data_IF_630618104922
#
_entry.id   IF_630618104922
#
_cell.length_a   1.000
_cell.length_b   1.000
_cell.length_c   1.000
_cell.angle_alpha   90.00
_cell.angle_beta   90.00
_cell.angle_gamma   90.00
#
_symmetry.space_group_name_H-M   'P 1'
#
loop_
_entity.id
_entity.type
_entity.pdbx_description
1 polymer ?
#
# COMPACT_ATOMS: atom_id res chain seq x y z
N UNK A 1 -9.52 45.83 -3.87
CA UNK A 1 -10.30 44.06 -3.43
C UNK A 1 -9.51 43.56 -2.77
N UNK A 2 -10.00 43.62 -1.21
CA UNK A 2 -9.47 42.57 -0.44
C UNK A 2 -9.33 41.47 -0.51
N UNK A 3 -8.00 40.37 -0.50
CA UNK A 3 -8.34 39.34 -0.98
C UNK A 3 -8.80 38.53 -0.19
N UNK A 4 -9.27 37.55 0.37
CA UNK A 4 -10.37 37.34 1.34
C UNK A 4 -9.63 36.29 2.09
N UNK A 5 -9.08 36.35 3.59
CA UNK A 5 -8.49 35.05 3.61
C UNK A 5 -8.79 33.85 3.29
N UNK A 6 -7.75 33.12 3.01
CA UNK A 6 -8.07 31.30 2.79
C UNK A 6 -8.42 30.79 3.79
N UNK A 7 -9.61 29.78 4.13
CA UNK A 7 -9.56 29.12 4.82
C UNK A 7 -8.61 27.56 4.80
N UNK A 8 -8.01 27.68 6.10
CA UNK A 8 -7.17 26.46 6.33
C UNK A 8 -7.84 25.12 6.89
N UNK A 9 -6.92 24.52 7.32
CA UNK A 9 -7.64 23.32 6.98
C UNK A 9 -8.22 23.50 8.55
N UNK A 10 -7.56 24.24 9.66
CA UNK A 10 -7.85 24.60 11.32
C UNK A 10 -8.99 25.09 10.84
N UNK A 11 -9.33 26.07 10.39
CA UNK A 11 -10.51 26.91 10.20
C UNK A 11 -11.86 25.88 10.11
N UNK A 12 -11.84 24.92 8.64
CA UNK A 12 -12.74 23.97 7.94
C UNK A 12 -13.20 23.11 9.60
N UNK A 13 -11.89 22.37 10.29
CA UNK A 13 -12.19 21.71 11.35
C UNK A 13 -13.43 22.32 12.63
N UNK A 14 -12.60 23.57 12.81
CA UNK A 14 -13.56 24.71 13.78
C UNK A 14 -14.99 24.69 13.52
N UNK A 15 -14.95 24.64 12.10
CA UNK A 15 -16.13 25.71 11.42
C UNK A 15 -17.41 23.88 12.19
N UNK A 16 -17.32 22.88 12.11
CA UNK A 16 -17.74 21.84 12.24
C UNK A 16 -17.56 20.83 13.35
N UNK A 17 -16.53 21.50 14.13
CA UNK A 17 -16.43 20.68 15.11
C UNK A 17 -15.70 19.40 15.25
N UNK A 18 -14.64 19.35 14.53
CA UNK A 18 -14.03 18.39 14.54
C UNK A 18 -12.06 19.03 14.36
N UNK A 19 -11.32 17.89 14.39
CA UNK A 19 -9.76 18.62 14.75
C UNK A 19 -9.41 18.35 13.20
N UNK A 20 -8.36 18.91 13.11
CA UNK A 20 -7.48 19.45 11.77
C UNK A 20 -6.96 17.57 11.16
N UNK A 21 -6.47 16.91 12.17
CA UNK A 21 -6.63 15.21 12.29
C UNK A 21 -7.67 14.99 11.03
N UNK A 22 -9.47 14.87 11.98
CA UNK A 22 -10.09 14.27 11.04
C UNK A 22 -10.07 14.87 9.64
N UNK A 23 -10.64 16.53 9.24
CA UNK A 23 -10.55 17.08 8.12
C UNK A 23 -8.79 16.04 6.96
N UNK A 24 -7.60 15.92 7.75
CA UNK A 24 -7.13 15.41 7.08
C UNK A 24 -7.09 13.83 6.45
N UNK A 25 -7.94 12.97 7.36
CA UNK A 25 -8.40 12.24 7.29
C UNK A 25 -9.32 11.73 6.21
N UNK A 26 -10.66 12.47 6.55
CA UNK A 26 -11.12 13.15 5.41
C UNK A 26 -11.24 12.85 3.78
N UNK A 27 -10.03 13.87 4.10
CA UNK A 27 -9.12 14.09 2.31
C UNK A 27 -8.53 13.09 2.07
N UNK A 28 -7.82 12.22 2.79
CA UNK A 28 -7.38 11.06 2.61
C UNK A 28 -8.14 9.68 2.39
N UNK A 29 -9.96 10.50 2.51
CA UNK A 29 -10.78 9.04 2.40
C UNK A 29 -10.37 8.16 2.93
N UNK A 30 -10.30 8.10 4.48
CA UNK A 30 -10.20 6.85 5.81
C UNK A 30 -11.23 6.61 5.62
N UNK A 31 -11.59 4.87 5.47
CA UNK A 31 -13.14 4.84 5.94
C UNK A 31 -13.24 4.66 7.17
N UNK A 32 -12.59 4.61 8.34
CA UNK A 32 -12.48 4.47 9.91
C UNK A 32 -13.09 5.78 10.42
N UNK A 33 -12.91 7.13 9.13
CA UNK A 33 -14.22 8.30 10.06
C UNK A 33 -15.49 8.08 9.83
N UNK A 34 -16.12 8.45 11.02
CA UNK A 34 -17.76 8.35 11.08
C UNK A 34 -18.23 8.77 9.52
N UNK A 35 -19.38 8.06 9.19
CA UNK A 35 -20.32 8.38 7.79
C UNK A 35 -20.72 10.00 8.29
N UNK A 36 -21.18 10.05 9.53
CA UNK A 36 -21.79 11.40 9.47
C UNK A 36 -20.65 12.45 9.73
N UNK A 37 -19.83 12.58 10.61
CA UNK A 37 -18.46 13.31 10.43
C UNK A 37 -17.94 13.62 8.77
N UNK A 38 -17.68 12.42 8.27
CA UNK A 38 -17.44 12.66 7.14
C UNK A 38 -18.74 13.79 6.18
N UNK A 39 -19.35 12.88 6.41
CA UNK A 39 -20.24 14.54 5.48
C UNK A 39 -20.25 15.74 5.77
N UNK A 40 -20.38 16.21 7.28
CA UNK A 40 -20.14 17.29 7.30
C UNK A 40 -18.69 17.79 7.14
N UNK A 41 -17.90 17.11 7.14
CA UNK A 41 -16.96 17.89 6.93
C UNK A 41 -16.60 18.04 5.22
N UNK A 42 -16.92 17.10 4.26
CA UNK A 42 -16.94 17.45 3.45
C UNK A 42 -17.82 18.57 2.49
N UNK A 43 -19.13 18.79 3.22
CA UNK A 43 -19.81 20.11 3.24
C UNK A 43 -18.93 21.29 3.15
N UNK A 44 -18.65 21.45 4.43
CA UNK A 44 -17.81 22.37 4.50
C UNK A 44 -16.70 22.78 3.82
N UNK A 45 -15.62 21.92 3.13
CA UNK A 45 -14.69 21.86 2.61
C UNK A 45 -15.05 22.26 1.14
N UNK A 46 -16.36 22.13 0.56
CA UNK A 46 -17.09 22.91 -0.34
C UNK A 46 -17.50 23.67 -0.64
N UNK A 47 -18.17 24.46 0.62
CA UNK A 47 -18.10 25.73 1.41
C UNK A 47 -17.83 26.67 1.09
N UNK A 48 -16.46 26.49 1.77
CA UNK A 48 -15.71 27.25 2.08
C UNK A 48 -14.27 26.95 0.86
N UNK A 49 -14.37 26.04 0.18
CA UNK A 49 -13.88 25.77 -1.12
C UNK A 49 -12.10 25.86 -0.37
N UNK A 50 -11.75 24.91 -0.20
CA UNK A 50 -10.87 24.78 0.74
C UNK A 50 -10.03 24.05 0.05
N UNK A 51 -8.81 24.43 -0.35
CA UNK A 51 -7.72 23.55 -0.96
C UNK A 51 -6.93 23.28 -0.38
N UNK A 52 -6.45 22.00 -0.21
CA UNK A 52 -5.20 21.47 0.46
C UNK A 52 -3.65 22.25 -0.49
N UNK A 53 -2.89 23.10 -0.16
CA UNK A 53 -1.62 23.60 -0.51
C UNK A 53 -1.90 24.95 -0.82
N UNK A 54 -3.34 25.56 -1.19
CA UNK A 54 -3.12 27.03 -1.27
C UNK A 54 -2.66 28.51 -0.39
N UNK A 55 -3.18 27.55 0.61
CA UNK A 55 -2.47 28.46 1.96
C UNK A 55 -0.96 28.59 2.09
N UNK A 56 -0.22 27.18 1.84
CA UNK A 56 1.11 27.43 2.18
C UNK A 56 1.70 27.90 0.47
N UNK A 57 0.81 27.90 -0.75
CA UNK A 57 1.50 28.84 -1.53
C UNK A 57 1.24 30.26 -1.46
N UNK A 58 0.34 30.50 -1.22
CA UNK A 58 0.03 32.21 -0.29
C UNK A 58 1.10 32.38 0.47
N UNK A 59 1.23 31.72 1.23
CA UNK A 59 2.45 32.35 1.85
C UNK A 59 3.99 32.47 1.82
N UNK A 60 3.94 31.44 0.72
CA UNK A 60 5.29 31.13 -0.34
C UNK A 60 5.70 32.29 -0.76
N UNK A 61 3.96 32.70 -1.74
CA UNK A 61 4.39 33.27 -2.37
C UNK A 61 4.76 33.24 -3.95
N UNK A 62 4.80 31.72 -4.07
CA UNK A 62 5.84 30.99 -5.76
C UNK A 62 5.00 29.57 -4.94
N UNK A 63 5.07 28.85 -6.34
CA UNK A 63 4.52 27.49 -6.43
C UNK A 63 5.56 26.80 -5.63
N UNK A 64 4.48 25.72 -5.16
CA UNK A 64 5.26 24.81 -4.05
C UNK A 64 5.70 23.78 -4.64
N UNK A 65 7.37 23.19 -4.00
CA UNK A 65 7.71 22.14 -4.87
C UNK A 65 7.91 20.96 -4.22
N UNK A 66 7.43 19.83 -4.55
CA UNK A 66 7.21 18.69 -3.76
C UNK A 66 7.77 17.28 -4.54
N UNK A 67 8.75 16.95 -3.86
CA UNK A 67 9.73 15.45 -3.97
C UNK A 67 8.56 14.47 -4.15
N UNK A 68 8.92 13.54 -5.36
CA UNK A 68 8.20 12.53 -5.14
C UNK A 68 9.44 11.16 -5.36
N UNK A 69 9.50 10.62 -4.23
CA UNK A 69 10.99 9.90 -4.25
C UNK A 69 10.32 8.38 -4.18
N UNK A 70 10.27 7.40 -5.36
CA UNK A 70 10.42 6.19 -5.29
C UNK A 70 11.13 5.19 -4.61
N UNK A 71 11.40 4.34 -4.27
CA UNK A 71 12.05 3.30 -3.88
C UNK A 71 12.79 2.22 -4.85
N UNK A 72 14.16 2.33 -4.91
CA UNK A 72 14.64 1.39 -6.18
C UNK A 72 15.28 0.65 -5.70
N UNK A 73 15.61 -0.62 -5.95
CA UNK A 73 16.63 -1.57 -5.70
C UNK A 73 17.69 -1.53 -7.10
N UNK A 74 18.83 -1.97 -6.10
CA UNK A 74 19.93 -1.79 -7.01
C UNK A 74 19.71 -2.52 -8.41
N UNK A 75 19.16 -3.95 -8.48
CA UNK A 75 18.81 -4.32 -9.86
C UNK A 75 17.25 -3.50 -10.35
N UNK A 76 17.61 -2.92 -11.64
CA UNK A 76 16.85 -2.38 -12.39
C UNK A 76 15.67 -3.34 -13.25
N UNK A 77 14.59 -3.87 -12.04
CA UNK A 77 13.92 -4.58 -12.64
C UNK A 77 12.11 -3.65 -12.72
N UNK A 78 12.30 -3.47 -13.87
CA UNK A 78 10.86 -2.92 -14.77
C UNK A 78 9.41 -3.56 -13.85
N UNK A 79 9.27 -4.91 -13.76
CA UNK A 79 8.51 -5.64 -12.61
C UNK A 79 8.06 -5.08 -11.39
N UNK A 80 9.28 -4.18 -11.05
CA UNK A 80 8.94 -3.97 -9.64
C UNK A 80 8.21 -2.81 -9.02
N UNK A 81 7.82 -1.57 -10.07
CA UNK A 81 7.58 -0.60 -9.73
C UNK A 81 5.95 -0.42 -10.32
N UNK A 82 5.79 -1.91 -10.89
CA UNK A 82 4.06 -2.15 -11.23
C UNK A 82 3.09 -1.51 -10.42
N UNK A 83 3.21 -1.82 -8.41
CA UNK A 83 2.30 -1.15 -8.04
C UNK A 83 2.66 0.06 -7.64
N UNK A 84 3.77 0.78 -7.62
CA UNK A 84 4.10 2.24 -7.43
C UNK A 84 4.06 3.26 -8.39
N UNK A 85 4.47 2.87 -9.83
CA UNK A 85 3.75 3.53 -10.84
C UNK A 85 2.47 4.38 -10.85
N UNK A 86 1.25 3.80 -10.35
CA UNK A 86 -0.05 3.92 -10.52
C UNK A 86 -0.01 5.20 -9.45
N UNK A 87 0.57 4.80 -8.10
CA UNK A 87 0.81 5.65 -7.08
C UNK A 87 1.30 6.79 -7.58
N UNK A 88 2.26 7.00 -7.78
CA UNK A 88 3.55 8.17 -8.30
C UNK A 88 2.86 8.95 -9.26
N UNK A 89 1.43 8.52 -10.33
CA UNK A 89 1.33 8.87 -11.32
C UNK A 89 -0.38 9.72 -11.03
N UNK A 90 -0.40 9.49 -10.20
CA UNK A 90 -1.92 9.60 -9.01
C UNK A 90 -2.07 10.88 -8.79
N UNK A 91 -0.26 11.02 -7.76
CA UNK A 91 0.22 12.04 -7.37
C UNK A 91 0.36 13.29 -8.28
N UNK A 92 1.18 12.99 -9.06
CA UNK A 92 1.45 13.79 -10.44
C UNK A 92 0.64 14.61 -11.08
N UNK A 93 -0.92 13.73 -11.12
CA UNK A 93 -2.03 14.38 -11.62
C UNK A 93 -2.38 15.27 -11.00
N UNK A 94 -2.45 15.14 -9.06
CA UNK A 94 -2.78 15.67 -8.31
C UNK A 94 -1.81 17.03 -8.39
N UNK A 95 -1.19 17.09 -8.18
CA UNK A 95 -0.08 18.28 -8.32
C UNK A 95 -0.63 19.07 -9.51
N UNK A 96 -0.40 18.62 -10.68
CA UNK A 96 -0.94 19.70 -12.25
C UNK A 96 -1.89 20.17 -12.17
N UNK A 97 -2.96 19.61 -11.09
CA UNK A 97 -4.24 20.60 -10.96
C UNK A 97 -3.88 21.27 -9.94
N UNK A 98 -3.25 21.46 -9.12
CA UNK A 98 -3.07 22.21 -8.27
C UNK A 98 -1.69 23.51 -8.27
N UNK A 99 -0.86 23.46 -9.49
CA UNK A 99 0.23 24.02 -9.95
C UNK A 99 1.38 23.69 -9.13
N UNK A 100 1.15 23.07 -8.46
CA UNK A 100 2.91 22.35 -7.70
C UNK A 100 3.19 22.16 -8.60
N UNK A 101 4.92 21.78 -8.33
CA UNK A 101 6.32 22.06 -9.00
C UNK A 101 6.10 20.59 -8.51
N UNK A 102 7.30 19.56 -9.55
CA UNK A 102 7.17 18.10 -8.74
C UNK A 102 8.98 17.91 -9.21
N UNK A 103 9.48 17.42 -8.12
CA UNK A 103 10.94 16.90 -8.20
C UNK A 103 11.04 15.57 -8.02
N UNK A 104 11.40 14.96 -9.10
CA UNK A 104 11.09 13.05 -9.09
C UNK A 104 12.68 12.81 -8.32
N UNK A 105 12.85 12.07 -7.89
CA UNK A 105 14.08 11.12 -7.09
C UNK A 105 13.90 9.64 -6.72
N UNK A 106 14.84 9.10 -6.98
CA UNK A 106 14.74 7.63 -6.33
C UNK A 106 15.62 7.56 -5.57
N UNK A 107 15.25 6.70 -4.14
CA UNK A 107 15.86 6.42 -3.52
C UNK A 107 16.22 4.65 -3.47
N UNK A 108 17.55 4.92 -3.34
CA UNK A 108 18.05 3.43 -2.96
C UNK A 108 18.09 2.33 -1.87
N UNK A 109 17.05 1.39 -1.44
CA UNK A 109 17.00 0.25 -0.74
C UNK A 109 17.65 -0.94 -0.82
N UNK A 110 17.75 -1.90 0.31
CA UNK A 110 18.30 -3.18 0.33
C UNK A 110 16.94 -4.19 -0.04
N UNK A 111 17.13 -5.33 0.07
CA UNK A 111 16.35 -6.24 -0.46
C UNK A 111 15.09 -6.14 0.94
N UNK A 112 15.41 -5.71 2.20
CA UNK A 112 14.68 -5.79 3.06
C UNK A 112 13.24 -4.59 3.15
N UNK A 113 13.71 -3.62 1.57
CA UNK A 113 13.28 -2.09 1.52
C UNK A 113 13.72 -0.92 2.78
N UNK A 114 14.83 -1.65 3.46
CA UNK A 114 15.72 -0.62 3.92
C UNK A 114 16.51 0.96 3.33
N UNK A 115 16.50 1.78 3.68
CA UNK A 115 16.60 2.87 3.27
C UNK A 115 18.37 2.88 3.39
N UNK A 116 19.27 3.01 2.09
CA UNK A 116 20.20 3.06 2.22
C UNK A 116 21.21 4.12 2.39
N UNK A 117 20.27 5.62 1.66
CA UNK A 117 21.14 6.90 1.62
C UNK A 117 19.90 7.89 1.32
N UNK A 118 19.95 8.79 2.27
CA UNK A 118 19.00 10.11 1.81
C UNK A 118 19.40 10.51 0.96
N UNK A 119 17.78 10.45 0.08
CA UNK A 119 18.06 11.32 -1.36
C UNK A 119 18.56 12.75 -1.10
N UNK A 120 19.31 13.31 -1.84
CA UNK A 120 19.41 14.80 -2.02
C UNK A 120 18.56 16.11 -1.97
N UNK A 121 17.53 15.45 -2.58
CA UNK A 121 16.17 16.32 -2.74
C UNK A 121 15.19 16.03 -1.18
N UNK A 122 15.38 15.74 -0.30
CA UNK A 122 15.70 15.63 1.26
C UNK A 122 15.94 16.43 1.90
N UNK A 123 17.56 16.97 1.70
CA UNK A 123 18.48 16.95 2.42
C UNK A 123 19.20 18.35 2.21
N UNK A 124 18.85 19.14 0.40
CA UNK A 124 19.72 20.36 0.26
C UNK A 124 18.43 21.67 0.37
N UNK A 125 17.40 20.94 0.76
CA UNK A 125 16.36 22.36 0.87
C UNK A 125 15.50 22.69 -1.10
N UNK A 126 16.01 21.94 -1.35
CA UNK A 126 15.12 22.33 -3.10
C UNK A 126 13.53 21.71 -3.24
N UNK A 127 13.14 21.23 -2.22
CA UNK A 127 11.71 20.82 -1.83
C UNK A 127 10.95 21.22 -0.54
N UNK A 128 10.02 21.87 -0.53
CA UNK A 128 8.73 22.73 0.54
C UNK A 128 8.24 21.18 1.33
N UNK A 129 8.10 19.51 0.65
CA UNK A 129 7.95 18.74 0.95
C UNK A 129 8.33 17.64 0.29
N UNK A 130 8.11 16.33 1.16
CA UNK A 130 7.95 14.96 0.33
C UNK A 130 7.34 14.05 0.70
N UNK A 131 6.81 13.03 -0.87
CA UNK A 131 6.21 11.92 -0.63
C UNK A 131 7.13 10.56 -0.85
N UNK A 132 8.00 9.75 0.30
CA UNK A 132 8.32 8.92 0.38
C UNK A 132 7.95 7.75 0.05
N UNK A 133 7.89 6.88 -1.45
CA UNK A 133 7.08 5.27 -1.60
C UNK A 133 7.52 4.43 -1.73
N UNK A 134 7.37 3.68 -0.85
CA UNK A 134 7.36 2.05 -0.69
C UNK A 134 8.40 1.59 0.41
N UNK A 135 8.89 2.52 1.16
CA UNK A 135 10.34 2.52 1.84
C UNK A 135 10.26 1.90 3.12
N UNK A 136 10.62 1.30 4.00
CA UNK A 136 11.33 1.18 4.94
C UNK A 136 12.25 2.06 6.03
N UNK A 137 12.09 2.62 6.63
CA UNK A 137 12.94 3.59 8.10
C UNK A 137 13.12 3.01 9.05
N UNK A 138 14.83 2.40 9.32
CA UNK A 138 15.21 2.28 10.29
C UNK A 138 15.26 3.87 11.37
N UNK A 139 15.80 3.94 12.50
CA UNK A 139 15.94 4.81 13.53
C UNK A 139 17.03 5.86 12.81
N UNK A 140 17.90 5.39 12.35
CA UNK A 140 19.32 5.71 11.75
C UNK A 140 18.48 7.09 10.80
N UNK A 141 18.00 6.25 9.95
CA UNK A 141 17.57 7.00 8.76
C UNK A 141 16.66 8.12 8.63
N UNK A 142 15.42 7.90 10.02
CA UNK A 142 14.33 8.76 10.33
C UNK A 142 15.22 9.83 10.84
N UNK A 143 16.37 10.00 11.47
CA UNK A 143 17.26 10.92 11.88
C UNK A 143 17.62 11.28 11.45
N UNK A 144 18.32 11.17 10.18
CA UNK A 144 18.63 11.57 9.06
C UNK A 144 17.70 12.40 8.03
N UNK A 145 16.64 11.67 7.48
CA UNK A 145 15.51 12.37 7.06
C UNK A 145 15.39 13.52 7.60
N UNK A 146 14.49 13.64 9.36
CA UNK A 146 14.57 14.22 10.23
C UNK A 146 15.32 15.43 10.37
N UNK A 147 16.61 15.56 10.41
CA UNK A 147 17.40 16.68 10.07
C UNK A 147 17.37 17.02 8.84
N UNK A 148 16.85 15.96 7.84
CA UNK A 148 16.76 17.44 6.76
C UNK A 148 15.37 18.69 6.37
N UNK A 149 15.71 19.72 5.77
CA UNK A 149 15.06 20.70 5.93
C UNK A 149 13.45 20.74 4.97
N UNK A 150 12.91 19.42 4.79
CA UNK A 150 11.63 19.21 4.22
C UNK A 150 10.72 18.05 5.21
N UNK A 151 9.50 18.44 5.34
CA UNK A 151 8.84 17.85 5.67
C UNK A 151 8.26 16.30 5.12
N UNK A 152 7.77 15.45 5.32
CA UNK A 152 7.74 14.22 4.77
C UNK A 152 6.48 13.42 5.06
N UNK A 153 6.08 12.36 4.29
CA UNK A 153 4.61 11.54 4.17
C UNK A 153 5.59 10.53 3.90
N UNK A 154 5.03 8.65 4.42
CA UNK A 154 5.22 7.84 3.63
C UNK A 154 4.33 7.27 3.08
N UNK A 155 4.45 6.52 1.79
CA UNK A 155 3.21 5.89 0.96
C UNK A 155 3.65 4.38 1.04
N UNK A 156 2.82 3.62 1.21
CA UNK A 156 3.17 2.39 1.71
C UNK A 156 4.81 2.05 2.11
N UNK A 157 4.84 2.74 3.47
CA UNK A 157 5.91 3.12 3.74
C UNK A 157 6.17 2.45 4.92
N UNK A 158 6.69 2.20 5.89
CA UNK A 158 6.74 2.03 6.73
C UNK A 158 7.99 2.39 7.69
N UNK A 159 7.72 2.66 9.33
CA UNK A 159 9.02 3.12 10.15
C UNK A 159 9.18 2.34 11.36
N UNK A 160 10.52 1.72 11.81
CA UNK A 160 10.81 1.03 12.88
C UNK A 160 11.02 1.83 14.10
N UNK A 161 9.55 1.69 15.15
CA UNK A 161 9.83 2.58 16.17
C UNK A 161 8.91 3.23 16.51
N UNK A 162 9.38 4.49 15.16
CA UNK A 162 8.79 6.15 15.29
C UNK A 162 7.41 6.02 14.75
N UNK A 163 6.07 6.68 15.53
CA UNK A 163 4.83 7.12 14.66
C UNK A 163 5.35 7.98 13.47
N UNK A 164 5.24 8.01 12.41
CA UNK A 164 5.41 9.17 11.21
C UNK A 164 3.96 9.39 10.54
N UNK A 165 3.90 10.49 10.01
CA UNK A 165 2.75 10.69 8.84
C UNK A 165 2.72 9.42 7.44
N UNK A 166 2.00 8.33 7.99
CA UNK A 166 1.71 7.47 6.82
C UNK A 166 0.64 7.20 6.22
N UNK A 167 0.79 6.95 4.88
CA UNK A 167 -0.75 6.00 4.28
C UNK A 167 -0.17 4.50 3.80
N UNK A 168 -1.24 3.72 4.44
CA UNK A 168 -0.85 2.44 4.40
C UNK A 168 -1.96 1.32 4.46
N UNK A 169 -1.69 0.22 3.47
CA UNK A 169 -3.09 -0.20 3.38
C UNK A 169 -3.26 -1.14 4.69
N UNK A 170 -4.79 -1.42 4.96
CA UNK A 170 -5.15 -2.83 6.30
C UNK A 170 -4.47 -4.08 5.27
N UNK A 171 -3.26 -4.57 5.51
CA UNK A 171 -3.07 -5.63 4.83
C UNK A 171 -3.64 -6.96 5.86
N UNK A 172 -3.22 -6.44 7.71
CA UNK A 172 -4.40 -7.58 8.08
C UNK A 172 -5.71 -8.16 7.38
N UNK A 173 -6.83 -6.78 7.73
CA UNK A 173 -7.56 -7.34 6.77
C UNK A 173 -7.43 -7.98 5.53
N UNK A 174 -6.91 -7.29 4.76
CA UNK A 174 -6.10 -8.24 3.03
C UNK A 174 -6.39 -10.11 3.32
N UNK A 175 -5.40 -9.62 4.10
CA UNK A 175 -5.29 -11.55 4.67
C UNK A 175 -5.90 -11.95 5.09
N UNK A 176 -7.05 -11.52 5.88
CA UNK A 176 -8.16 -12.43 6.48
C UNK A 176 -9.44 -12.13 5.15
N UNK A 177 -9.35 -11.48 4.51
CA UNK A 177 -10.36 -11.32 3.16
C UNK A 177 -9.96 -12.54 1.88
N UNK A 178 -8.60 -12.34 2.24
CA UNK A 178 -8.51 -13.79 1.35
C UNK A 178 -8.81 -15.00 1.46
N UNK A 179 -8.57 -15.21 2.81
CA UNK A 179 -8.72 -16.59 3.42
C UNK A 179 -10.05 -16.77 3.39
N UNK A 180 -11.25 -15.96 3.87
CA UNK A 180 -12.23 -16.09 4.09
C UNK A 180 -13.29 -16.38 2.66
N UNK A 181 -12.67 -15.87 1.83
CA UNK A 181 -12.91 -16.17 0.21
C UNK A 181 -12.60 -17.64 -0.05
N UNK A 182 -11.46 -17.98 0.15
CA UNK A 182 -11.01 -19.53 -0.72
C UNK A 182 -11.82 -20.38 0.74
N UNK A 183 -12.01 -20.07 1.63
CA UNK A 183 -12.56 -21.21 2.57
C UNK A 183 -14.88 -21.04 2.09
N UNK A 184 -14.83 -19.90 2.09
CA UNK A 184 -15.92 -20.25 1.09
C UNK A 184 -16.54 -20.74 0.03
N UNK A 185 -15.56 -20.91 -0.97
CA UNK A 185 -15.34 -21.63 -1.89
C UNK A 185 -15.03 -23.65 -1.71
N UNK A 186 -14.89 -23.47 -0.18
CA UNK A 186 -14.86 -24.85 0.11
C UNK A 186 -13.41 -25.36 0.34
N UNK A 187 -12.15 -24.55 0.24
CA UNK A 187 -10.84 -24.83 1.20
C UNK A 187 -10.47 -25.00 2.21
N UNK A 188 -10.31 -25.53 2.72
CA UNK A 188 -9.48 -25.83 4.38
C UNK A 188 -8.23 -25.76 4.47
N UNK A 189 -7.27 -26.54 3.36
CA UNK A 189 -5.97 -26.92 3.05
C UNK A 189 -5.34 -25.78 2.51
N UNK A 190 -4.97 -24.26 2.81
CA UNK A 190 -5.08 -23.22 2.40
C UNK A 190 -3.31 -23.19 2.33
N UNK A 191 -2.52 -22.82 1.53
CA UNK A 191 -1.16 -22.29 1.65
C UNK A 191 -1.08 -20.50 1.61
N UNK A 192 -0.11 -20.44 2.28
CA UNK A 192 0.59 -19.02 2.25
C UNK A 192 1.32 -18.88 1.58
N UNK A 193 2.01 -18.46 0.37
CA UNK A 193 3.19 -18.55 -0.37
C UNK A 193 3.78 -16.95 -0.41
N UNK A 194 5.29 -16.73 0.01
CA UNK A 194 6.13 -15.54 -0.10
C UNK A 194 6.18 -14.82 0.63
N UNK A 195 6.02 -15.49 2.16
CA UNK A 195 6.37 -14.89 3.37
C UNK A 195 7.53 -15.38 4.11
N UNK A 196 8.11 -15.08 4.85
CA UNK A 196 9.28 -15.19 6.35
C UNK A 196 8.30 -14.77 7.15
N UNK A 197 9.08 -15.02 8.36
CA UNK A 197 8.99 -14.03 10.35
C UNK A 197 9.92 -12.83 9.73
N UNK A 198 10.39 -12.34 9.16
CA UNK A 198 11.00 -11.13 9.18
C UNK A 198 10.90 -10.19 8.13
N UNK A 199 9.64 -10.50 7.25
CA UNK A 199 9.38 -9.50 6.04
C UNK A 199 9.12 -8.25 5.92
N UNK A 200 9.20 -7.81 4.98
CA UNK A 200 8.50 -6.13 4.84
C UNK A 200 6.87 -6.05 5.60
N UNK A 201 6.84 -4.95 6.40
CA UNK A 201 5.41 -4.97 7.39
C UNK A 201 4.70 -5.23 6.28
N UNK A 202 4.08 -5.23 5.34
CA UNK A 202 2.88 -5.53 4.72
C UNK A 202 3.08 -6.78 4.70
N UNK A 203 3.80 -7.65 3.90
CA UNK A 203 3.31 -9.10 4.27
C UNK A 203 3.34 -9.56 5.55
N UNK A 204 4.22 -9.33 6.63
CA UNK A 204 3.36 -10.22 7.90
C UNK A 204 2.29 -9.13 8.21
N UNK A 205 1.60 -8.27 7.96
CA UNK A 205 0.05 -8.03 7.78
C UNK A 205 -0.03 -8.81 7.48
N UNK A 206 0.04 -9.40 5.96
CA UNK A 206 -0.38 -10.37 4.91
C UNK A 206 -0.73 -12.15 6.22
N UNK A 207 0.26 -12.16 6.18
CA UNK A 207 0.31 -13.25 7.23
C UNK A 207 -0.11 -13.32 8.33
N UNK A 208 -0.30 -12.52 9.30
CA UNK A 208 -1.01 -12.05 10.67
C UNK A 208 -2.05 -12.17 10.42
N UNK A 209 -3.30 -11.42 9.26
CA UNK A 209 -4.42 -11.94 8.62
C UNK A 209 -4.58 -13.43 8.00
N UNK A 210 -4.12 -13.70 7.54
CA UNK A 210 -4.00 -14.87 7.02
C UNK A 210 -4.10 -16.31 8.20
N UNK A 211 -3.13 -16.17 9.28
CA UNK A 211 -3.24 -16.97 10.44
C UNK A 211 -4.55 -16.69 11.06
N UNK A 212 -4.57 -15.25 11.69
CA UNK A 212 -5.83 -15.58 12.66
C UNK A 212 -7.03 -15.73 11.97
N UNK A 213 -7.12 -15.84 10.90
CA UNK A 213 -8.79 -16.15 10.16
C UNK A 213 -8.36 -17.70 9.86
N UNK A 214 -7.42 -18.42 9.76
CA UNK A 214 -7.42 -20.00 9.85
C UNK A 214 -7.74 -20.28 11.22
N UNK A 215 -7.18 -20.01 12.36
CA UNK A 215 -7.27 -19.95 13.57
C UNK A 215 -8.55 -19.53 14.24
N UNK A 216 -9.53 -18.57 13.73
CA UNK A 216 -10.41 -18.57 14.06
C UNK A 216 -11.95 -20.05 13.34
N UNK A 217 -11.34 -20.50 12.48
CA UNK A 217 -11.98 -21.46 11.48
C UNK A 217 -11.65 -22.73 12.14
N UNK A 218 -10.43 -22.96 13.23
CA UNK A 218 -10.08 -24.37 14.01
C UNK A 218 -9.36 -24.56 12.59
N UNK A 219 -8.55 -23.96 11.31
CA UNK A 219 -7.97 -24.61 10.07
C UNK A 219 -6.55 -24.37 10.38
N UNK A 220 -5.65 -25.67 10.07
CA UNK A 220 -4.20 -25.21 10.30
C UNK A 220 -3.88 -24.50 9.33
N UNK A 221 -3.00 -23.65 9.14
CA UNK A 221 -1.75 -22.76 8.81
C UNK A 221 -1.05 -23.54 7.62
N UNK A 222 -0.70 -23.26 6.22
CA UNK A 222 1.05 -23.84 5.82
C UNK A 222 1.21 -22.67 5.11
N UNK A 223 2.49 -22.83 6.27
CA UNK A 223 3.65 -21.51 5.63
C UNK A 223 4.20 -21.83 4.44
N UNK A 224 4.37 -21.43 3.23
CA UNK A 224 5.41 -21.69 2.27
C UNK A 224 6.18 -20.44 2.46
N UNK A 225 7.18 -20.52 3.38
CA UNK A 225 8.21 -19.38 3.74
C UNK A 225 9.51 -19.74 2.52
N UNK A 226 9.34 -18.23 1.42
CA UNK A 226 10.39 -18.40 0.54
C UNK A 226 11.00 -17.70 -0.04
N UNK A 227 11.31 -16.71 0.83
CA UNK A 227 11.85 -15.32 1.04
C UNK A 227 11.06 -14.25 -0.03
N UNK A 228 12.15 -13.31 -0.36
CA UNK A 228 11.76 -11.98 -1.57
C UNK A 228 12.10 -12.51 -2.93
N UNK A 229 12.75 -13.90 -3.36
CA UNK A 229 13.44 -13.67 -4.38
C UNK A 229 12.04 -14.60 -5.37
N UNK A 230 11.21 -13.63 -6.17
CA UNK A 230 9.89 -13.99 -6.68
C UNK A 230 9.94 -15.78 -7.47
N UNK A 231 11.10 -16.01 -7.88
CA UNK A 231 11.43 -16.75 -8.69
C UNK A 231 11.72 -18.38 -7.76
N UNK A 232 12.27 -17.83 -6.92
CA UNK A 232 12.66 -18.93 -5.74
C UNK A 232 11.68 -19.35 -4.98
N UNK A 233 10.67 -18.14 -4.55
CA UNK A 233 9.42 -18.36 -4.24
C UNK A 233 8.20 -19.42 -5.12
N UNK A 234 8.53 -19.02 -6.37
CA UNK A 234 7.52 -20.08 -7.24
C UNK A 234 8.03 -21.01 -7.68
N UNK A 235 9.54 -21.97 -7.46
CA UNK A 235 9.85 -23.09 -7.66
C UNK A 235 9.92 -23.76 -5.91
N UNK A 236 10.23 -23.62 -4.90
CA UNK A 236 9.79 -23.88 -3.63
C UNK A 236 8.53 -24.17 -3.26
N UNK A 237 7.47 -23.07 -4.07
CA UNK A 237 5.83 -22.99 -3.71
C UNK A 237 5.19 -24.31 -4.67
N UNK A 238 5.99 -24.99 -5.60
CA UNK A 238 5.73 -26.17 -6.40
C UNK A 238 5.81 -27.32 -5.58
N UNK A 239 7.61 -27.21 -5.04
CA UNK A 239 8.13 -27.99 -4.42
C UNK A 239 7.18 -28.77 -3.47
N UNK A 240 6.85 -27.27 -2.25
CA UNK A 240 5.84 -27.56 -1.26
C UNK A 240 4.39 -28.26 -1.60
N UNK A 241 3.79 -28.07 -2.53
CA UNK A 241 2.03 -28.73 -2.83
C UNK A 241 2.58 -29.70 -3.16
N UNK A 242 3.77 -30.27 -3.80
CA UNK A 242 4.13 -31.53 -4.58
C UNK A 242 4.22 -32.80 -3.20
N UNK A 243 4.28 -31.74 -1.65
CA UNK A 243 4.58 -32.83 -1.16
C UNK A 243 3.81 -32.62 0.01
N UNK A 244 2.94 -31.61 0.04
CA UNK A 244 1.21 -31.56 0.62
C UNK A 244 0.58 -31.65 -0.25
N UNK A 245 -0.03 -32.46 -0.65
CA UNK A 245 -1.08 -33.36 -1.46
C UNK A 245 -2.36 -32.82 -0.39
N UNK A 246 -2.37 -32.27 -0.38
CA UNK A 246 -3.64 -31.82 0.99
C UNK A 246 -3.90 -30.50 0.64
N UNK A 247 -2.95 -29.34 0.14
CA UNK A 247 -3.17 -28.02 -0.10
C UNK A 247 -3.62 -27.96 -1.37
N UNK A 248 -4.99 -27.81 -1.32
CA UNK A 248 -5.75 -27.44 -2.67
C UNK A 248 -6.27 -25.62 -3.39
N UNK A 249 -5.53 -25.22 -2.00
CA UNK A 249 -5.27 -23.46 -2.73
C UNK A 249 -4.27 -22.90 -1.97
N UNK A 250 -3.90 -21.91 -2.65
CA UNK A 250 -2.98 -20.79 -2.54
C UNK A 250 -3.16 -19.70 -2.18
N UNK A 251 -2.77 -18.59 -1.36
CA UNK A 251 -2.96 -17.64 -1.49
C UNK A 251 -1.52 -16.75 -1.26
N UNK A 252 -0.94 -16.62 -2.38
CA UNK A 252 0.35 -15.76 -2.50
C UNK A 252 0.48 -14.12 -2.19
N UNK A 253 1.38 -13.58 -1.78
CA UNK A 253 1.57 -12.51 -0.74
C UNK A 253 1.56 -11.12 -2.15
N UNK A 254 1.94 -10.96 -3.37
CA UNK A 254 1.16 -10.14 -3.59
C UNK A 254 0.84 -10.91 -5.40
N UNK A 255 0.50 -10.10 -6.27
CA UNK A 255 0.04 -10.68 -7.83
C UNK A 255 1.67 -11.56 -8.11
N UNK A 256 2.97 -10.70 -8.62
CA UNK A 256 3.90 -11.05 -8.96
C UNK A 256 4.35 -12.24 -8.60
N UNK A 257 4.49 -12.51 -7.46
CA UNK A 257 4.87 -14.05 -6.73
C UNK A 257 3.80 -14.65 -6.99
N UNK A 258 2.48 -14.25 -7.35
CA UNK A 258 1.36 -15.72 -7.18
C UNK A 258 1.14 -15.98 -8.65
N UNK A 259 1.66 -14.94 -9.73
CA UNK A 259 1.54 -15.39 -11.08
C UNK A 259 2.67 -15.83 -11.75
N UNK A 260 4.19 -15.93 -10.83
CA UNK A 260 5.29 -16.59 -11.40
C UNK A 260 4.95 -18.24 -10.89
N UNK A 261 4.37 -18.21 -9.47
CA UNK A 261 4.03 -19.25 -8.59
C UNK A 261 3.04 -20.40 -9.85
N UNK A 262 2.21 -19.41 -10.69
CA UNK A 262 1.14 -20.05 -11.68
C UNK A 262 1.75 -20.80 -13.02
N UNK A 263 2.77 -19.84 -13.15
CA UNK A 263 3.89 -20.45 -14.37
C UNK A 263 4.46 -21.42 -13.82
N UNK A 264 5.09 -21.63 -12.52
CA UNK A 264 5.90 -22.85 -12.59
C UNK A 264 5.07 -24.41 -12.01
N UNK A 265 4.15 -23.72 -11.60
CA UNK A 265 2.82 -25.27 -11.21
C UNK A 265 2.50 -25.89 -12.74
N UNK A 266 2.27 -24.86 -13.91
CA UNK A 266 1.75 -25.28 -15.02
C UNK A 266 2.71 -26.27 -15.38
N UNK A 267 4.18 -25.51 -15.70
CA UNK A 267 5.49 -25.96 -15.64
C UNK A 267 5.46 -27.40 -15.49
N UNK A 268 5.13 -27.71 -13.88
CA UNK A 268 5.33 -28.90 -13.30
C UNK A 268 3.79 -30.11 -14.25
N UNK A 269 3.07 -29.40 -14.71
CA UNK A 269 1.95 -30.65 -14.83
C UNK A 269 0.55 -30.38 -14.27
N UNK A 270 0.70 -29.07 -13.35
CA UNK A 270 -0.36 -28.81 -12.40
C UNK A 270 -1.41 -28.05 -13.46
N UNK A 271 -3.29 -28.35 -12.90
CA UNK A 271 -3.98 -27.84 -13.77
C UNK A 271 -4.60 -26.66 -13.01
N UNK A 272 -4.66 -25.49 -13.33
CA UNK A 272 -5.08 -24.12 -12.64
C UNK A 272 -6.12 -23.64 -13.19
N UNK A 273 -7.53 -23.30 -12.32
CA UNK A 273 -7.38 -23.66 -10.98
C UNK A 273 -7.94 -25.28 -10.58
N UNK A 274 -8.25 -26.28 -11.31
CA UNK A 274 -8.69 -27.61 -11.14
C UNK A 274 -7.68 -28.17 -10.27
N UNK A 275 -6.51 -28.33 -10.18
CA UNK A 275 -5.70 -28.80 -8.97
C UNK A 275 -5.42 -27.63 -7.72
N UNK A 276 -5.46 -26.59 -8.17
CA UNK A 276 -5.16 -25.62 -7.23
C UNK A 276 -5.40 -24.45 -7.37
N UNK A 277 -6.10 -23.61 -6.39
CA UNK A 277 -7.17 -22.75 -6.73
C UNK A 277 -5.64 -20.94 -5.76
N UNK A 278 -5.83 -19.92 -6.52
CA UNK A 278 -5.26 -18.93 -6.10
C UNK A 278 -5.74 -17.57 -6.01
N UNK A 279 -5.13 -16.95 -4.67
CA UNK A 279 -5.18 -15.82 -4.63
C UNK A 279 -4.07 -14.85 -4.89
N UNK A 280 -4.38 -13.33 -5.36
CA UNK A 280 -3.15 -12.82 -5.43
C UNK A 280 -3.17 -11.23 -4.55
N UNK A 281 -2.33 -10.18 -4.45
CA UNK A 281 -2.88 -9.13 -3.22
C UNK A 281 -2.03 -8.25 -4.50
N UNK A 282 -2.78 -7.12 -4.87
CA UNK A 282 -2.50 -5.48 -5.24
C UNK A 282 -3.03 -5.24 -6.82
N UNK A 283 -3.74 -6.36 -7.67
CA UNK A 283 -4.67 -5.81 -8.19
C UNK A 283 -3.57 -5.15 -9.54
N UNK A 284 -2.60 -5.50 -9.90
CA UNK A 284 -1.83 -5.21 -11.02
C UNK A 284 -2.08 -5.96 -12.36
N UNK A 285 -2.10 -5.29 -13.15
CA UNK A 285 -2.79 -5.01 -14.56
C UNK A 285 -2.23 -6.87 -15.29
N UNK A 286 -1.58 -7.63 -14.94
CA UNK A 286 -1.08 -8.62 -14.80
C UNK A 286 -2.00 -9.52 -14.71
N UNK A 287 -2.56 -9.57 -13.39
CA UNK A 287 -3.46 -10.49 -12.70
C UNK A 287 -4.72 -10.63 -13.50
N UNK A 288 -4.98 -9.50 -14.69
CA UNK A 288 -5.96 -9.42 -15.12
C UNK A 288 -5.89 -10.15 -16.78
N UNK A 289 -4.54 -10.20 -17.21
CA UNK A 289 -4.32 -10.65 -18.35
C UNK A 289 -3.69 -12.35 -18.63
N UNK A 290 -3.46 -13.00 -16.91
CA UNK A 290 -3.16 -14.21 -17.04
C UNK A 290 -4.15 -15.60 -17.81
N UNK A 291 -3.78 -16.79 -17.47
CA UNK A 291 -4.68 -17.36 -17.88
C UNK A 291 -4.70 -18.99 -16.79
N UNK A 292 -5.92 -18.76 -15.92
CA UNK A 292 -6.84 -18.56 -15.36
C UNK A 292 -6.63 -16.71 -15.08
N UNK A 293 -7.90 -15.69 -15.58
CA UNK A 293 -7.21 -14.61 -14.69
C UNK A 293 -7.48 -14.74 -13.12
N UNK A 294 -6.55 -14.03 -12.57
CA UNK A 294 -6.28 -14.01 -11.13
C UNK A 294 -7.31 -13.27 -10.37
N UNK A 295 -7.37 -13.87 -9.31
CA UNK A 295 -8.90 -13.60 -8.52
C UNK A 295 -7.48 -12.93 -7.12
N UNK A 296 -7.62 -11.39 -7.03
CA UNK A 296 -6.96 -10.66 -5.91
C UNK A 296 -7.36 -9.72 -5.18
N UNK A 297 -6.51 -8.96 -4.35
CA UNK A 297 -7.22 -8.14 -3.30
C UNK A 297 -6.47 -7.08 -3.70
N UNK A 298 -7.22 -5.78 -4.41
CA UNK A 298 -7.19 -4.78 -4.96
C UNK A 298 -7.17 -3.61 -4.40
N UNK A 299 -5.97 -2.73 -4.47
CA UNK A 299 -5.68 -1.49 -3.45
C UNK A 299 -5.79 -0.17 -4.37
N UNK A 300 -7.03 0.17 -3.97
CA UNK A 300 -7.19 1.60 -4.89
C UNK A 300 -5.75 2.69 -4.60
N UNK A 301 -4.53 2.44 -5.61
CA UNK A 301 -3.00 2.75 -5.70
C UNK A 301 -3.95 4.81 -5.64
N UNK A 302 -4.48 4.68 -6.76
CA UNK A 302 -4.79 6.54 -6.90
C UNK A 302 -5.19 7.13 -5.62
N UNK A 303 -6.09 6.39 -4.64
CA UNK A 303 -6.33 6.65 -3.18
C UNK A 303 -5.24 7.60 -2.97
N UNK A 304 -4.58 5.68 -2.58
CA UNK A 304 -3.07 5.97 -1.78
C UNK A 304 -2.21 7.08 -2.10
N UNK A 305 -1.91 7.39 -3.39
CA UNK A 305 -1.26 9.03 -3.53
C UNK A 305 -2.13 10.00 -3.25
N UNK A 306 -3.46 10.02 -3.57
CA UNK A 306 -4.07 11.49 -2.80
C UNK A 306 -4.35 11.49 -1.52
N UNK A 307 -4.54 10.38 -0.75
CA UNK A 307 -3.81 10.51 0.79
C UNK A 307 -2.91 10.85 0.90
N UNK A 308 -1.60 10.47 0.37
CA UNK A 308 -0.49 11.17 1.10
C UNK A 308 0.07 12.09 1.08
N UNK A 309 -0.54 13.02 -0.26
CA UNK A 309 -0.82 14.40 -0.38
C UNK A 309 -1.82 15.14 0.50
N UNK A 310 -2.52 14.67 0.76
CA UNK A 310 -3.97 15.11 2.09
C UNK A 310 -2.68 15.29 3.77
N UNK A 311 -1.98 14.23 3.63
CA UNK A 311 -1.84 13.97 4.86
C UNK A 311 -0.40 14.82 5.21
N UNK A 312 0.48 15.19 3.98
CA UNK A 312 1.67 16.66 3.58
C UNK A 312 0.69 17.74 3.59
N UNK A 313 -0.37 18.15 3.19
CA UNK A 313 -0.63 19.04 3.20
C UNK A 313 -1.18 20.01 4.55
N UNK A 314 -1.35 19.06 5.25
CA UNK A 314 -1.54 19.06 6.90
C UNK A 314 -0.90 18.88 7.78
N UNK A 315 0.61 18.02 7.58
CA UNK A 315 1.93 18.53 7.85
C UNK A 315 2.35 19.75 7.82
N UNK A 316 2.10 20.66 6.45
CA UNK A 316 2.65 21.92 5.71
C UNK A 316 1.76 22.79 6.76
N UNK A 317 0.43 23.15 7.15
CA UNK A 317 -0.21 23.34 7.57
C UNK A 317 -0.20 23.69 9.03
N UNK A 318 0.74 22.70 9.59
CA UNK A 318 0.55 22.46 10.72
C UNK A 318 1.77 21.29 11.72
N UNK A 319 2.97 22.06 11.29
CA UNK A 319 4.09 21.20 11.53
C UNK A 319 4.42 20.60 12.92
N UNK A 320 3.89 20.76 13.89
CA UNK A 320 4.13 20.58 14.96
C UNK A 320 2.36 19.61 15.13
N UNK A 321 2.05 19.19 14.52
CA UNK A 321 0.99 18.49 14.99
C UNK A 321 1.41 17.35 15.07
N UNK A 322 0.53 16.13 16.23
CA UNK A 322 0.73 14.52 16.02
C UNK A 322 0.50 13.37 14.63
N UNK A 323 1.45 12.88 14.24
CA UNK A 323 1.60 12.35 13.65
C UNK A 323 0.69 11.57 12.90
N UNK A 324 0.05 11.16 12.05
CA UNK A 324 -1.36 10.76 11.34
C UNK A 324 -0.97 9.22 10.47
N UNK A 325 -1.61 8.16 11.01
CA UNK A 325 -1.68 7.18 10.05
C UNK A 325 -3.17 6.84 9.40
N UNK A 326 -2.99 6.98 7.94
CA UNK A 326 -4.19 6.80 7.12
C UNK A 326 -4.18 5.44 6.62
N UNK A 327 -5.39 4.75 6.34
CA UNK A 327 -5.46 3.11 5.67
C UNK A 327 -6.46 3.30 4.78
N UNK A 328 -5.77 2.45 3.64
CA UNK A 328 -6.63 2.31 2.40
C UNK A 328 -6.84 0.73 2.83
N UNK A 329 -7.87 0.32 2.63
CA UNK A 329 -8.83 -0.71 2.59
C UNK A 329 -8.77 -1.89 1.58
N UNK A 330 -8.34 -2.83 1.67
CA UNK A 330 -8.17 -4.01 0.37
C UNK A 330 -9.64 -4.33 0.11
N UNK A 331 -9.81 -4.63 -1.46
CA UNK A 331 -10.83 -5.05 -1.95
C UNK A 331 -10.76 -5.86 -2.83
N UNK A 332 -11.51 -7.39 -2.57
CA UNK A 332 -11.35 -8.66 -3.72
C UNK A 332 -12.05 -8.18 -4.83
N UNK A 333 -11.24 -9.22 -6.00
CA UNK A 333 -11.49 -8.51 -6.92
C UNK A 333 -11.57 -10.06 -7.60
N UNK A 334 -12.86 -11.05 -7.28
CA UNK A 334 -12.72 -12.24 -7.68
C UNK A 334 -12.66 -12.59 -9.52
N UNK A 335 -11.78 -13.26 -10.15
CA UNK A 335 -12.03 -13.84 -11.27
C UNK A 335 -11.84 -15.37 -11.29
N UNK A 336 -11.17 -15.74 -11.86
CA UNK A 336 -11.18 -17.52 -12.80
C UNK A 336 -10.18 -18.58 -11.66
N UNK A 337 -9.46 -17.97 -11.18
CA UNK A 337 -8.22 -18.40 -10.07
C UNK A 337 -8.95 -19.36 -9.46
N UNK A 338 -10.34 -19.47 -8.73
CA UNK A 338 -11.00 -19.98 -7.61
C UNK A 338 -11.72 -20.79 -8.20
N UNK A 339 -11.49 -22.00 -7.71
CA UNK A 339 -12.66 -22.90 -8.22
C UNK A 339 -13.13 -23.79 -6.57
N UNK A 340 -13.98 -24.51 -6.73
CA UNK A 340 -13.95 -25.49 -5.35
C UNK A 340 -13.07 -26.61 -5.54
N UNK A 341 -12.62 -27.06 -4.03
CA UNK A 341 -11.61 -28.37 -4.13
C UNK A 341 -12.40 -29.58 -4.84
N UNK A 342 -11.43 -29.99 -6.04
CA UNK A 342 -11.85 -31.59 -6.31
C UNK A 342 -11.87 -32.35 -5.69
N UNK A 343 -12.67 -33.49 -5.56
CA UNK A 343 -12.55 -35.11 -4.80
C UNK A 343 -10.90 -35.58 -5.09
N UNK A 344 -10.87 -35.40 -6.16
CA UNK A 344 -9.52 -35.97 -6.71
C UNK A 344 -7.90 -35.68 -5.96
N UNK A 345 -7.59 -36.42 -5.79
CA UNK A 345 -6.52 -36.40 -5.26
C UNK A 345 -5.62 -35.83 -5.91
N UNK A 346 -4.65 -34.49 -5.72
CA UNK A 346 -3.74 -33.95 -6.48
C UNK A 346 -2.61 -35.14 -6.90
N UNK A 347 -2.21 -35.25 -7.90
CA UNK A 347 -1.14 -35.55 -8.74
C UNK A 347 0.51 -35.86 -8.42
#
# INVERSE_FOLDING_TARGET
MSKGRLSTMADVAASVGASSRDVALVLAADGRVPSELRGRIAQEIEATRYRPFEVVQGQLGRPLRLAIVLKSYRRDDPAENRFYDPIAAAIAVSCAQQEIEIVQAMMSVDEHCQLLEVPAALADGSCDGALLIGAQLNSETIEQVRSGVCPFVLVDGYSAGDVLDSVVTDNVAGGTIAVQHLVAAGHSEIGLLGTEPDSYPSILGRRKGYASALEKLGLRPHFIDTGYAVEAAAVLGVYYIGQHSEVTAVFGVNDVTTVTFMQAARDAGYHLPADISLVGFDDIDLASLVMPALTTLAIDKARMGRAGLALLAHRLEAQAAEPIEAVVMPRLIERESVVPPSDRPIR
#
